data_IF_127838431781
#
_entry.id   IF_127838431781
#
_cell.length_a   1.000
_cell.length_b   1.000
_cell.length_c   1.000
_cell.angle_alpha   90.00
_cell.angle_beta   90.00
_cell.angle_gamma   90.00
#
_symmetry.space_group_name_H-M   'P 1'
#
loop_
_entity.id
_entity.type
_entity.pdbx_description
1 polymer ?
#
# COMPACT_ATOMS: atom_id res chain seq x y z
N UNK A 1 11.73 32.12 14.91
CA UNK A 1 12.60 31.10 14.01
C UNK A 1 12.08 29.68 14.47
N UNK A 2 11.88 29.23 15.91
CA UNK A 2 11.80 28.43 16.28
C UNK A 2 10.78 27.57 15.91
N UNK A 3 9.26 28.32 15.63
CA UNK A 3 8.19 28.06 15.12
C UNK A 3 8.12 27.64 13.50
N UNK A 4 8.96 28.03 12.81
CA UNK A 4 8.85 27.80 11.60
C UNK A 4 10.01 26.61 11.39
N UNK A 5 10.86 26.77 12.22
CA UNK A 5 11.77 24.97 12.03
C UNK A 5 10.89 23.90 12.92
N UNK A 6 10.16 23.98 13.39
CA UNK A 6 8.82 23.44 13.73
C UNK A 6 7.95 22.51 12.72
N UNK A 7 7.09 23.58 12.23
CA UNK A 7 6.58 23.56 11.07
C UNK A 7 6.90 22.87 10.10
N UNK A 8 8.49 23.48 10.00
CA UNK A 8 9.02 22.09 8.81
C UNK A 8 9.53 21.03 9.06
N UNK A 9 9.67 20.45 10.47
CA UNK A 9 10.13 19.90 10.95
C UNK A 9 8.97 18.48 10.99
N UNK A 10 7.55 18.90 11.65
CA UNK A 10 6.49 18.58 11.32
C UNK A 10 6.14 17.81 9.79
N UNK A 11 6.20 18.94 8.92
CA UNK A 11 5.92 18.98 7.54
C UNK A 11 6.93 17.34 6.94
N UNK A 12 7.91 17.59 6.91
CA UNK A 12 8.93 16.51 6.48
C UNK A 12 8.80 14.80 7.19
N UNK A 13 8.31 15.13 8.40
CA UNK A 13 7.60 13.92 9.20
C UNK A 13 6.39 13.24 8.67
N UNK A 14 5.86 14.07 8.30
CA UNK A 14 4.79 13.77 8.14
C UNK A 14 4.53 13.13 6.53
N UNK A 15 5.62 14.00 5.48
CA UNK A 15 5.71 13.35 3.89
C UNK A 15 6.33 11.80 4.34
N UNK A 16 7.51 12.15 5.18
CA UNK A 16 7.58 10.56 5.45
C UNK A 16 6.63 9.15 6.23
N UNK A 17 5.81 9.72 6.93
CA UNK A 17 5.07 8.90 7.31
C UNK A 17 4.20 8.54 5.95
N UNK A 18 3.79 9.29 5.55
CA UNK A 18 3.06 9.17 3.79
C UNK A 18 3.55 8.19 3.10
N UNK A 19 4.42 8.04 2.97
CA UNK A 19 5.57 7.17 2.35
C UNK A 19 5.62 5.80 2.72
N UNK A 20 5.14 5.71 4.01
CA UNK A 20 5.35 4.45 4.72
C UNK A 20 3.91 3.57 5.25
N UNK A 21 3.09 4.35 5.05
CA UNK A 21 1.35 4.37 5.13
C UNK A 21 0.73 3.92 3.66
N UNK A 22 -0.52 2.85 4.19
CA UNK A 22 -0.97 2.24 2.82
C UNK A 22 -2.25 2.33 3.26
N UNK A 23 -3.69 1.84 2.49
CA UNK A 23 -4.45 1.70 3.08
C UNK A 23 -4.68 0.03 1.73
N UNK A 24 -5.57 -0.80 2.18
CA UNK A 24 -5.71 -1.98 0.81
C UNK A 24 -7.13 -1.90 0.86
N UNK A 25 -8.05 -2.80 0.08
CA UNK A 25 -9.44 -3.24 0.13
C UNK A 25 -9.52 -5.20 0.03
N UNK A 26 -9.89 -5.84 0.87
CA UNK A 26 -10.49 -6.88 1.28
C UNK A 26 -10.90 -7.15 0.04
N UNK A 27 -11.22 -8.34 -0.82
CA UNK A 27 -11.76 -8.48 -1.98
C UNK A 27 -13.21 -9.10 -2.08
N UNK A 28 -12.67 -9.72 -0.38
CA UNK A 28 -13.91 -10.32 0.34
C UNK A 28 -14.97 -9.80 1.20
N UNK A 29 -14.33 -8.63 1.57
CA UNK A 29 -15.56 -7.78 2.97
C UNK A 29 -15.88 -6.41 2.29
N UNK A 30 -14.95 -5.97 1.66
CA UNK A 30 -15.01 -4.88 0.50
C UNK A 30 -14.67 -3.25 1.97
N UNK A 31 -13.52 -4.20 3.06
CA UNK A 31 -13.53 -2.96 3.99
C UNK A 31 -12.16 -2.75 3.99
N UNK A 32 -11.65 -1.47 4.12
CA UNK A 32 -10.68 -0.18 3.45
C UNK A 32 -9.65 -0.84 5.26
N UNK A 33 -8.42 -1.47 4.77
CA UNK A 33 -7.79 -1.60 6.05
C UNK A 33 -6.71 -0.75 5.93
N UNK A 34 -5.83 -0.09 7.27
CA UNK A 34 -4.89 0.44 6.99
C UNK A 34 -3.41 0.04 7.24
N UNK A 35 -2.42 0.00 6.95
CA UNK A 35 -1.29 -0.50 7.12
C UNK A 35 0.14 0.03 7.04
N UNK A 36 1.31 -0.36 7.72
CA UNK A 36 2.44 0.80 7.80
C UNK A 36 3.59 -0.50 6.66
N UNK A 37 3.66 0.14 5.61
CA UNK A 37 4.59 -0.53 4.87
C UNK A 37 5.65 -0.22 5.06
N UNK A 38 6.92 -1.96 5.08
CA UNK A 38 8.38 -1.93 5.29
C UNK A 38 8.94 -1.08 4.48
N UNK A 39 9.18 -0.45 3.50
CA UNK A 39 9.80 -0.09 2.66
C UNK A 39 9.00 1.10 1.88
N UNK A 40 9.68 2.34 1.45
CA UNK A 40 8.54 3.42 1.43
C UNK A 40 8.35 3.19 -0.27
N UNK A 41 6.96 3.83 -0.41
CA UNK A 41 6.26 3.75 -1.95
C UNK A 41 5.66 5.02 -2.02
N UNK A 42 5.70 5.53 -3.08
CA UNK A 42 3.94 6.65 -3.38
C UNK A 42 2.96 6.10 -3.27
N UNK A 43 3.02 5.06 -3.48
CA UNK A 43 1.16 4.23 -3.53
C UNK A 43 0.85 4.00 -2.20
N UNK A 44 -0.20 4.53 -2.18
CA UNK A 44 -1.45 4.79 -1.20
C UNK A 44 -2.43 3.42 -1.10
N UNK A 45 -3.43 3.33 -1.97
CA UNK A 45 -4.21 2.23 -1.83
C UNK A 45 -3.44 0.91 -2.96
N UNK A 46 -3.80 0.17 -2.37
CA UNK A 46 -2.91 -1.53 -2.90
C UNK A 46 -4.65 -2.19 -3.21
N UNK A 47 -4.58 -3.48 -4.16
CA UNK A 47 -5.87 -4.08 -3.71
C UNK A 47 -4.90 -5.60 -4.83
N UNK A 48 -6.13 -6.62 -4.95
CA UNK A 48 -5.36 -7.89 -5.50
C UNK A 48 -6.08 -7.66 -6.99
N UNK A 49 -5.08 -7.43 -7.95
CA UNK A 49 -6.39 -7.57 -9.88
C UNK A 49 -6.69 -8.96 -9.55
N UNK A 50 -6.39 -9.53 -9.07
CA UNK A 50 -6.40 -11.11 -9.03
C UNK A 50 -7.60 -11.25 -8.12
N UNK A 51 -8.17 -10.51 -7.01
CA UNK A 51 -8.88 -10.51 -6.14
C UNK A 51 -9.56 -12.72 -5.69
N UNK A 52 -10.42 -12.96 -5.44
CA UNK A 52 -10.76 -14.36 -5.29
C UNK A 52 -10.81 -14.93 -6.79
N UNK A 53 -10.19 -14.47 -7.92
CA UNK A 53 -10.61 -15.22 -9.45
C UNK A 53 -9.61 -16.19 -9.44
N UNK A 54 -9.77 -17.11 -10.63
CA UNK A 54 -8.39 -18.22 -10.98
C UNK A 54 -7.69 -17.10 -12.03
N UNK A 55 -7.97 -15.98 -11.74
CA UNK A 55 -6.99 -15.28 -13.52
C UNK A 55 -5.48 -15.90 -12.59
N UNK A 56 -4.59 -16.09 -14.16
CA UNK A 56 -3.47 -16.34 -13.72
C UNK A 56 -2.16 -15.22 -13.60
N UNK A 57 -1.27 -15.17 -13.36
CA UNK A 57 -0.51 -14.45 -13.52
C UNK A 57 0.24 -13.81 -15.13
N UNK A 58 0.58 -14.85 -15.99
CA UNK A 58 0.33 -14.65 -17.22
C UNK A 58 -0.27 -14.10 -17.83
N UNK A 59 -2.08 -13.82 -17.31
CA UNK A 59 -2.67 -13.93 -18.50
C UNK A 59 -3.45 -12.08 -18.11
N UNK A 60 -2.54 -11.55 -16.90
CA UNK A 60 -2.54 -10.11 -16.55
C UNK A 60 -1.88 -9.29 -17.45
N UNK A 61 -2.66 -8.05 -17.54
CA UNK A 61 -2.52 -6.70 -18.44
C UNK A 61 -0.61 -6.52 -17.36
N UNK A 62 0.41 -5.68 -18.20
CA UNK A 62 1.51 -5.65 -17.37
C UNK A 62 0.95 -4.25 -15.98
N UNK A 63 0.02 -3.76 -16.26
CA UNK A 63 -0.38 -2.99 -14.99
C UNK A 63 -0.92 -3.52 -14.15
N UNK A 64 -1.71 -4.60 -14.11
CA UNK A 64 -2.21 -5.71 -13.06
C UNK A 64 -1.43 -6.51 -12.53
N UNK A 65 -0.46 -6.87 -13.24
CA UNK A 65 1.01 -7.63 -13.02
C UNK A 65 2.12 -6.66 -11.75
N UNK A 66 1.78 -5.45 -12.22
CA UNK A 66 2.56 -4.14 -11.32
C UNK A 66 2.00 -4.71 -9.87
N UNK A 67 0.68 -3.97 -9.86
CA UNK A 67 -0.63 -3.94 -8.43
C UNK A 67 -0.08 -5.36 -8.36
N UNK A 68 -0.12 -6.78 -8.61
CA UNK A 68 -0.35 -7.78 -7.83
C UNK A 68 1.05 -8.17 -7.33
N UNK A 69 2.35 -7.47 -8.24
CA UNK A 69 3.06 -7.29 -7.02
C UNK A 69 3.19 -6.61 -5.91
N UNK A 70 2.60 -5.50 -6.39
CA UNK A 70 2.53 -4.65 -4.86
C UNK A 70 1.73 -5.13 -3.76
N UNK A 71 0.90 -6.13 -4.31
CA UNK A 71 -0.40 -6.78 -3.10
C UNK A 71 0.32 -7.66 -2.60
N UNK A 72 1.35 -8.65 -3.67
CA UNK A 72 1.95 -10.08 -2.82
C UNK A 72 3.44 -9.01 -1.63
N UNK A 73 4.08 -8.32 -1.64
CA UNK A 73 4.67 -7.91 -1.70
C UNK A 73 4.41 -7.16 -0.18
N UNK A 74 3.63 -5.96 -0.16
CA UNK A 74 2.67 -5.80 1.36
C UNK A 74 1.86 -5.82 2.01
N UNK A 75 1.00 -6.91 1.34
CA UNK A 75 -0.20 -7.32 2.03
C UNK A 75 -0.06 -8.80 2.38
N UNK A 76 0.04 -9.91 1.42
CA UNK A 76 -0.23 -11.07 1.67
C UNK A 76 0.49 -11.60 2.75
N UNK A 77 1.73 -11.20 2.68
CA UNK A 77 2.81 -11.72 3.89
C UNK A 77 2.27 -10.72 5.44
N UNK A 78 1.72 -10.31 5.62
CA UNK A 78 0.92 -9.65 6.62
C UNK A 78 -0.70 -10.11 6.84
N UNK A 79 -1.39 -10.97 6.44
CA UNK A 79 -2.35 -11.31 6.63
C UNK A 79 -2.08 -12.63 7.98
N UNK A 80 -2.66 -12.57 9.26
CA UNK A 80 -2.44 -13.76 10.35
C UNK A 80 -3.55 -15.21 9.06
N UNK A 81 -3.19 -16.19 9.16
CA UNK A 81 -4.02 -17.16 9.02
C UNK A 81 -5.20 -17.28 9.65
#
# INVERSE_FOLDING_TARGET
MKLKLLIFTLFISAIIIRFFCGIYVHDEFAETNFFIKYKPTWKWKFYSPRGMSDLKFEEMSAEQKTEQKYWEEFIVGRQPL
#
